data_IF_311256932878
#
_entry.id   IF_311256932878
#
_cell.length_a   1.000
_cell.length_b   1.000
_cell.length_c   1.000
_cell.angle_alpha   90.00
_cell.angle_beta   90.00
_cell.angle_gamma   90.00
#
_symmetry.space_group_name_H-M   'P 1'
#
loop_
_entity.id
_entity.type
_entity.pdbx_description
1 polymer ?
#
# COMPACT_ATOMS: atom_id res chain seq x y z
N UNK A 1 6.10 30.48 17.60
CA UNK A 1 6.55 29.01 17.16
C UNK A 1 5.46 28.10 16.79
N UNK A 2 5.21 27.51 16.14
CA UNK A 2 4.11 26.28 16.98
C UNK A 2 5.36 25.05 16.95
N UNK A 3 4.84 24.56 18.66
CA UNK A 3 5.88 23.34 18.75
C UNK A 3 5.33 22.12 18.32
N UNK A 4 5.84 21.04 17.79
CA UNK A 4 5.21 20.07 17.42
C UNK A 4 5.27 18.96 18.63
N UNK A 5 4.00 18.43 19.25
CA UNK A 5 3.90 17.20 20.40
C UNK A 5 3.96 16.40 19.41
N UNK A 6 5.39 15.43 20.53
CA UNK A 6 5.42 13.91 20.37
C UNK A 6 4.96 13.26 21.65
N UNK A 7 4.29 12.22 21.77
CA UNK A 7 4.05 11.64 22.87
C UNK A 7 4.66 10.37 23.03
N UNK A 8 5.09 10.26 23.60
CA UNK A 8 6.08 8.96 23.97
C UNK A 8 5.58 7.98 25.56
N UNK A 9 5.40 6.55 24.68
CA UNK A 9 5.68 5.33 26.09
C UNK A 9 5.90 5.59 27.12
N UNK A 10 5.88 5.34 28.41
CA UNK A 10 7.08 5.24 29.29
C UNK A 10 7.79 4.13 29.09
N UNK A 11 7.49 3.17 28.60
CA UNK A 11 8.38 2.32 28.23
C UNK A 11 9.88 2.72 27.29
N UNK A 12 9.65 3.93 26.73
CA UNK A 12 10.74 4.36 25.58
C UNK A 12 11.25 5.82 25.85
N UNK A 13 11.07 6.12 27.35
CA UNK A 13 11.86 7.53 27.62
C UNK A 13 12.89 7.32 27.73
N UNK A 14 13.62 6.04 28.43
CA UNK A 14 15.53 6.71 27.97
C UNK A 14 15.82 6.10 26.53
N UNK A 15 14.69 6.08 25.51
CA UNK A 15 15.85 5.38 24.19
C UNK A 15 16.28 6.06 23.45
N UNK A 16 17.11 5.91 22.72
CA UNK A 16 18.14 6.75 21.80
C UNK A 16 17.15 7.54 20.64
N UNK A 17 15.90 6.62 20.43
CA UNK A 17 14.89 7.82 19.36
C UNK A 17 14.64 8.58 20.43
N UNK A 18 14.51 8.38 21.39
CA UNK A 18 13.85 9.63 22.52
C UNK A 18 14.63 10.72 22.79
N UNK A 19 15.76 10.29 23.22
CA UNK A 19 16.61 11.44 23.39
C UNK A 19 17.40 12.13 22.15
N UNK A 20 17.29 12.06 21.52
CA UNK A 20 17.44 12.21 19.58
C UNK A 20 16.21 13.44 19.69
N UNK A 21 15.25 12.85 19.97
CA UNK A 21 14.18 14.04 19.08
C UNK A 21 14.04 15.52 20.72
N UNK A 22 14.50 14.97 21.85
CA UNK A 22 14.35 15.76 22.91
C UNK A 22 15.49 17.32 22.12
N UNK A 23 16.58 16.76 21.93
CA UNK A 23 17.35 17.44 21.09
C UNK A 23 17.30 18.28 20.41
N UNK A 24 16.46 18.15 19.50
CA UNK A 24 15.28 18.82 18.40
C UNK A 24 15.08 19.62 18.67
N UNK A 25 15.30 20.80 17.87
CA UNK A 25 14.59 22.08 17.74
C UNK A 25 13.08 22.20 17.24
N UNK A 26 11.87 22.43 17.89
CA UNK A 26 10.72 22.78 17.48
C UNK A 26 9.79 21.61 17.58
N UNK A 27 10.27 20.20 18.33
CA UNK A 27 9.88 19.63 18.75
C UNK A 27 9.67 19.20 20.07
N UNK A 28 8.80 19.51 20.95
CA UNK A 28 8.48 18.78 22.05
C UNK A 28 7.87 17.49 22.46
N UNK A 29 8.53 16.85 23.70
CA UNK A 29 8.22 15.22 23.84
C UNK A 29 7.55 15.50 25.26
N UNK A 30 6.69 14.59 25.28
CA UNK A 30 5.42 14.30 26.42
C UNK A 30 5.69 12.95 26.74
N UNK A 31 6.10 12.72 27.93
CA UNK A 31 5.61 10.75 28.66
C UNK A 31 4.14 11.06 28.66
N UNK A 32 3.89 9.72 28.15
CA UNK A 32 2.35 9.21 28.45
C UNK A 32 2.53 7.99 28.79
N UNK A 33 2.02 7.82 29.88
CA UNK A 33 1.57 7.00 30.47
C UNK A 33 0.49 5.63 29.91
N UNK A 34 -0.05 6.41 29.42
CA UNK A 34 -1.48 5.18 29.19
C UNK A 34 -1.06 4.78 27.36
N UNK A 35 -0.24 5.80 26.86
CA UNK A 35 0.28 5.11 25.50
C UNK A 35 0.94 3.83 25.42
N UNK A 36 0.21 2.78 25.77
CA UNK A 36 0.63 1.21 26.25
C UNK A 36 0.39 0.73 25.05
N UNK A 37 -0.09 0.38 23.80
CA UNK A 37 -0.29 0.26 22.18
C UNK A 37 0.50 1.02 21.35
N UNK A 38 1.36 2.07 21.70
CA UNK A 38 2.38 2.14 20.54
C UNK A 38 3.57 2.68 21.11
N UNK A 39 4.81 2.46 20.58
CA UNK A 39 5.87 3.14 21.14
C UNK A 39 5.78 4.75 21.25
N UNK A 40 5.71 5.37 19.96
CA UNK A 40 5.39 6.90 19.74
C UNK A 40 4.05 7.45 19.25
N UNK A 41 3.40 8.60 19.53
CA UNK A 41 2.29 9.17 18.73
C UNK A 41 2.23 10.82 18.52
N UNK A 42 1.80 11.11 17.51
CA UNK A 42 1.77 12.42 17.06
C UNK A 42 -0.24 12.50 17.51
N UNK A 43 -0.64 13.63 16.80
CA UNK A 43 -1.68 13.71 17.11
C UNK A 43 -2.81 12.76 16.07
N UNK A 44 -1.91 12.66 14.95
CA UNK A 44 -2.40 11.99 13.82
C UNK A 44 -2.10 10.78 13.72
N UNK A 45 -0.83 10.62 14.10
CA UNK A 45 -0.40 9.18 13.12
C UNK A 45 0.29 8.33 14.98
N UNK A 46 0.46 7.68 14.78
CA UNK A 46 0.81 6.58 15.93
C UNK A 46 2.13 5.75 15.26
N UNK A 47 3.14 5.25 15.87
CA UNK A 47 4.17 4.36 15.65
C UNK A 47 4.89 4.06 16.55
N UNK A 48 5.37 2.51 15.91
CA UNK A 48 5.67 1.06 16.69
C UNK A 48 7.10 1.49 16.54
N UNK A 49 8.18 1.28 16.47
CA UNK A 49 9.28 1.71 16.82
C UNK A 49 9.74 0.00 16.76
N UNK A 50 10.54 -0.64 15.85
CA UNK A 50 11.75 -1.85 15.94
C UNK A 50 12.69 -2.23 15.12
N UNK A 51 13.63 -2.42 15.89
CA UNK A 51 15.45 -2.80 14.73
C UNK A 51 15.03 -3.83 14.18
N UNK A 52 15.64 -4.37 13.10
CA UNK A 52 15.04 -5.42 11.88
C UNK A 52 15.91 -6.34 12.74
N UNK A 53 17.43 -5.70 13.54
CA UNK A 53 18.01 -6.82 14.01
C UNK A 53 18.06 -7.05 15.02
N UNK A 54 17.09 -6.46 15.98
CA UNK A 54 16.66 -7.01 17.78
C UNK A 54 16.16 -8.17 17.71
N UNK A 55 17.01 -9.11 18.43
CA UNK A 55 16.63 -10.64 18.79
C UNK A 55 15.52 -10.87 19.19
N UNK A 56 14.86 -9.52 19.71
CA UNK A 56 13.01 -9.57 19.84
C UNK A 56 12.43 -9.61 18.77
N UNK A 57 13.00 -9.01 17.92
CA UNK A 57 11.98 -8.84 16.59
C UNK A 57 12.14 -10.58 15.83
N UNK A 58 13.28 -10.80 16.10
CA UNK A 58 13.74 -12.57 15.14
C UNK A 58 13.08 -12.99 16.02
N UNK A 59 12.89 -13.21 16.91
CA UNK A 59 12.72 -14.42 18.23
C UNK A 59 10.88 -14.28 18.16
N UNK A 60 10.22 -12.95 18.02
CA UNK A 60 8.97 -12.94 18.41
C UNK A 60 7.94 -12.07 17.41
N UNK A 61 8.38 -12.74 15.89
CA UNK A 61 7.63 -12.06 14.88
C UNK A 61 5.85 -12.08 15.42
N UNK A 62 5.31 -12.81 15.90
CA UNK A 62 3.80 -13.39 16.35
C UNK A 62 4.00 -11.98 17.46
N UNK A 63 4.96 -11.57 18.24
CA UNK A 63 4.14 -10.69 19.07
C UNK A 63 4.38 -9.18 18.18
N UNK A 64 4.90 -9.41 17.52
CA UNK A 64 4.94 -7.97 16.72
C UNK A 64 3.43 -7.47 15.78
N UNK A 65 2.81 -8.52 15.19
CA UNK A 65 1.87 -8.90 14.83
C UNK A 65 0.71 -8.43 15.58
N UNK A 66 0.65 -9.21 16.88
CA UNK A 66 -0.15 -9.10 17.62
C UNK A 66 -0.09 -7.44 18.48
N UNK A 67 0.90 -7.00 18.07
CA UNK A 67 0.94 -5.53 18.98
C UNK A 67 0.18 -4.23 18.01
N UNK A 68 0.85 -4.95 16.29
CA UNK A 68 0.58 -4.08 15.83
C UNK A 68 -1.33 -4.45 15.60
N UNK A 69 -1.50 -5.25 16.03
CA UNK A 69 -3.51 -5.54 15.70
C UNK A 69 -3.95 -5.16 17.28
N UNK A 70 -3.26 -4.97 18.02
CA UNK A 70 -3.88 -4.24 19.79
C UNK A 70 -3.78 -2.52 18.98
N UNK A 71 -2.79 -1.97 18.51
CA UNK A 71 -2.25 -0.25 18.20
C UNK A 71 -3.62 -0.37 17.06
N UNK A 72 -4.14 -0.91 16.26
CA UNK A 72 -4.93 -1.00 15.35
C UNK A 72 -6.18 -0.73 15.67
N UNK A 73 -6.35 -1.25 16.68
CA UNK A 73 -8.19 -1.71 17.54
C UNK A 73 -8.05 -0.58 18.16
N UNK A 74 -7.31 -0.12 18.99
CA UNK A 74 -7.30 1.15 19.85
C UNK A 74 -6.60 2.52 19.41
N UNK A 75 -6.63 2.54 18.05
CA UNK A 75 -5.99 3.55 17.27
C UNK A 75 -7.41 3.81 16.48
N UNK A 76 -8.23 3.51 15.96
CA UNK A 76 -9.19 3.69 15.43
C UNK A 76 -8.72 3.90 13.90
N UNK A 77 -9.14 5.22 13.85
CA UNK A 77 -9.39 5.83 12.55
C UNK A 77 -7.65 6.40 12.06
N UNK A 78 -6.65 6.41 13.41
CA UNK A 78 -5.55 7.04 13.25
C UNK A 78 -4.96 5.89 12.60
N UNK A 79 -4.17 6.78 11.84
CA UNK A 79 -3.28 5.69 10.97
C UNK A 79 -1.74 5.06 12.16
N UNK A 80 -1.66 4.14 11.96
CA UNK A 80 -0.57 3.38 12.51
C UNK A 80 0.34 2.92 11.77
N UNK A 81 1.82 3.09 12.01
CA UNK A 81 2.73 3.03 11.33
C UNK A 81 4.14 1.88 12.01
N UNK A 82 4.18 1.23 11.27
CA UNK A 82 5.56 0.11 11.90
C UNK A 82 6.74 1.09 11.20
N UNK A 83 7.59 1.62 12.06
CA UNK A 83 8.69 1.98 12.00
C UNK A 83 9.98 0.90 11.80
N UNK A 84 10.30 0.61 10.91
CA UNK A 84 11.86 -0.67 11.37
C UNK A 84 12.84 0.18 10.81
N UNK A 85 13.64 0.51 11.83
CA UNK A 85 15.07 0.73 11.75
C UNK A 85 15.75 -0.69 11.04
N UNK A 86 16.95 -0.28 9.60
CA UNK A 86 17.24 -1.06 9.19
C UNK A 86 19.13 -0.93 9.39
N UNK A 87 19.67 -1.73 9.88
CA UNK A 87 20.98 -1.41 9.81
C UNK A 87 21.58 -1.65 8.58
N UNK A 88 22.30 -0.46 8.37
CA UNK A 88 23.63 -0.77 6.79
C UNK A 88 24.64 -1.79 6.71
N UNK A 89 24.91 -1.95 7.77
CA UNK A 89 26.19 -3.45 7.75
C UNK A 89 25.45 -4.51 7.73
N UNK A 90 24.28 -4.60 8.06
CA UNK A 90 23.90 -6.00 8.18
C UNK A 90 22.28 -6.58 7.28
N UNK A 91 22.53 -6.92 6.01
CA UNK A 91 21.67 -7.49 5.10
C UNK A 91 20.28 -7.63 5.81
N UNK A 92 19.02 -7.57 5.33
CA UNK A 92 17.71 -8.00 5.67
C UNK A 92 17.74 -9.22 4.71
N UNK A 93 17.13 -10.12 5.19
CA UNK A 93 16.65 -11.51 3.64
C UNK A 93 15.65 -10.43 3.41
N UNK A 94 15.54 -11.32 2.21
CA UNK A 94 14.16 -10.87 1.58
C UNK A 94 13.11 -11.74 1.39
N UNK A 95 12.95 -12.58 2.49
CA UNK A 95 12.01 -13.38 3.55
C UNK A 95 11.66 -12.64 4.47
N UNK A 96 12.30 -12.13 4.76
CA UNK A 96 11.63 -10.66 6.32
C UNK A 96 11.30 -9.33 5.52
N UNK A 97 11.64 -8.73 4.60
CA UNK A 97 11.38 -7.95 4.07
C UNK A 97 9.85 -8.43 3.72
N UNK A 98 9.72 -9.81 2.36
CA UNK A 98 8.81 -9.75 2.30
C UNK A 98 7.56 -9.87 3.36
N UNK A 99 7.69 -10.88 4.75
CA UNK A 99 6.96 -10.55 5.71
C UNK A 99 6.70 -9.38 6.04
N UNK A 100 7.80 -8.50 6.38
CA UNK A 100 7.16 -7.46 6.78
C UNK A 100 6.07 -6.36 5.86
N UNK A 101 6.39 -6.70 4.90
CA UNK A 101 5.19 -6.14 3.59
C UNK A 101 3.97 -6.82 4.05
N UNK A 102 4.03 -8.18 3.97
CA UNK A 102 2.80 -9.18 3.89
C UNK A 102 2.13 -9.06 5.38
N UNK A 103 2.79 -9.76 6.21
CA UNK A 103 1.49 -9.89 7.18
C UNK A 103 1.87 -8.74 8.24
N UNK A 104 2.78 -7.43 8.24
CA UNK A 104 2.59 -6.53 8.96
C UNK A 104 1.88 -5.05 8.65
N UNK A 105 2.23 -4.96 7.39
CA UNK A 105 1.89 -4.01 6.31
C UNK A 105 0.56 -3.89 5.77
N UNK A 106 0.68 -4.91 4.97
CA UNK A 106 -1.18 -5.55 4.00
C UNK A 106 -1.82 -5.95 5.36
N UNK A 107 -1.45 -6.71 5.90
CA UNK A 107 -2.77 -7.95 6.52
C UNK A 107 -3.18 -7.27 7.80
N UNK A 108 -2.04 -5.89 8.59
CA UNK A 108 -2.93 -5.46 9.33
C UNK A 108 -2.78 -4.16 9.15
N UNK A 109 -3.49 -4.24 7.63
CA UNK A 109 -3.10 -2.58 6.97
C UNK A 109 -2.66 -0.78 7.51
N UNK A 110 -1.51 -1.88 8.15
CA UNK A 110 -0.84 -0.86 8.52
C UNK A 110 0.62 -0.07 7.55
N UNK A 111 0.99 1.27 7.81
CA UNK A 111 2.05 1.87 7.05
C UNK A 111 3.54 1.24 7.91
N UNK A 112 3.79 0.55 6.84
CA UNK A 112 5.43 0.39 6.64
C UNK A 112 6.36 1.26 6.52
N UNK A 113 7.36 1.45 7.01
CA UNK A 113 8.43 2.41 6.61
C UNK A 113 9.62 1.95 7.20
N UNK A 114 11.03 1.96 6.60
CA UNK A 114 12.00 1.66 6.79
C UNK A 114 12.58 2.70 6.87
N UNK A 115 13.58 2.86 7.83
CA UNK A 115 14.60 3.88 8.20
C UNK A 115 16.61 3.12 8.18
N UNK A 116 17.07 3.71 7.70
CA UNK A 116 18.27 3.95 7.25
C UNK A 116 19.47 3.55 8.67
N UNK A 117 19.11 4.97 9.35
CA UNK A 117 19.36 5.57 10.71
C UNK A 117 18.62 5.98 11.69
N UNK A 118 19.28 6.05 12.87
CA UNK A 118 18.46 6.79 13.93
C UNK A 118 17.81 8.49 13.88
N UNK A 119 19.12 9.32 13.09
CA UNK A 119 18.48 10.47 12.19
C UNK A 119 17.39 10.48 11.28
N UNK A 120 17.19 9.48 10.64
CA UNK A 120 16.17 9.09 9.54
C UNK A 120 14.65 9.04 10.03
N UNK A 121 14.86 8.57 11.39
CA UNK A 121 13.48 7.72 12.36
C UNK A 121 13.17 9.05 13.21
N UNK A 122 14.37 9.74 13.44
CA UNK A 122 14.35 11.20 14.45
C UNK A 122 13.17 12.11 13.22
N UNK A 123 13.93 12.38 12.30
CA UNK A 123 13.26 13.59 11.27
C UNK A 123 11.53 12.79 10.95
N UNK A 124 11.38 11.61 10.44
CA UNK A 124 10.07 11.09 10.33
C UNK A 124 9.51 11.59 11.20
N UNK A 125 9.56 10.94 12.46
CA UNK A 125 8.71 11.31 13.89
C UNK A 125 8.84 12.83 13.98
N UNK A 126 9.84 13.64 13.80
CA UNK A 126 9.41 14.91 13.80
C UNK A 126 8.36 15.54 12.52
N UNK A 127 8.51 15.14 11.74
CA UNK A 127 8.20 15.69 10.46
C UNK A 127 6.27 15.42 10.74
N UNK A 128 5.44 14.05 11.38
CA UNK A 128 4.99 13.68 11.36
C UNK A 128 4.19 14.41 12.33
N UNK A 129 4.77 14.97 13.26
CA UNK A 129 4.48 15.81 14.10
C UNK A 129 3.61 17.24 13.45
N UNK A 130 4.55 17.68 12.44
CA UNK A 130 4.60 18.79 11.76
C UNK A 130 3.65 18.99 10.51
N UNK A 131 3.53 17.59 9.76
CA UNK A 131 2.68 17.95 8.83
C UNK A 131 1.10 17.09 9.30
N UNK A 132 1.29 16.60 11.04
CA UNK A 132 -0.50 15.35 11.08
C UNK A 132 -0.87 15.18 9.73
N UNK A 133 0.36 13.63 9.59
CA UNK A 133 -0.48 12.81 8.82
C UNK A 133 -1.54 12.43 9.10
N UNK A 134 -2.27 12.21 8.63
CA UNK A 134 -4.13 11.94 8.71
C UNK A 134 -4.67 10.56 8.18
N UNK A 135 -4.04 10.40 6.92
CA UNK A 135 -4.37 9.02 6.22
C UNK A 135 -3.27 8.34 5.40
N UNK A 136 -2.84 6.90 5.21
CA UNK A 136 -1.76 6.49 4.80
C UNK A 136 -2.13 5.57 3.87
N UNK A 137 -3.30 6.07 2.83
CA UNK A 137 -3.66 5.93 1.35
C UNK A 137 -2.88 6.14 0.76
N UNK A 138 -2.58 5.45 -0.17
CA UNK A 138 -2.02 5.83 -1.74
C UNK A 138 -3.41 5.84 -2.56
N UNK A 139 -3.30 7.53 -2.29
CA UNK A 139 -3.93 8.66 -3.34
C UNK A 139 -2.63 9.27 -4.37
N UNK A 140 -2.66 8.90 -5.51
CA UNK A 140 -1.31 8.63 -6.18
C UNK A 140 -1.56 10.40 -6.07
N UNK A 141 -0.12 11.05 -5.70
CA UNK A 141 -0.25 12.16 -5.26
C UNK A 141 -1.20 13.51 -6.15
N UNK A 142 -2.13 13.76 -5.66
CA UNK A 142 -3.25 14.58 -6.62
C UNK A 142 -2.13 15.93 -7.14
N UNK A 143 -2.32 15.73 -8.49
CA UNK A 143 -1.58 16.84 -9.17
C UNK A 143 -2.63 17.98 -9.58
N UNK A 144 -1.50 18.84 -9.92
CA UNK A 144 -2.28 19.96 -9.44
C UNK A 144 -3.52 19.76 -10.42
N UNK A 145 -4.47 20.45 -10.16
CA UNK A 145 -5.79 20.75 -11.69
C UNK A 145 -5.04 21.32 -12.39
N UNK A 146 -4.57 20.78 -13.52
CA UNK A 146 -4.24 22.05 -14.08
C UNK A 146 -5.33 22.29 -14.73
N UNK A 147 -5.95 23.75 -14.77
CA UNK A 147 -7.10 23.94 -14.88
C UNK A 147 -7.44 24.54 -16.52
N UNK A 148 -8.58 24.04 -17.22
CA UNK A 148 -8.76 24.63 -18.48
C UNK A 148 -8.05 24.40 -19.94
N UNK A 149 -6.87 23.93 -19.72
CA UNK A 149 -5.50 23.84 -20.68
C UNK A 149 -6.18 22.45 -21.29
N UNK A 150 -6.44 22.22 -22.65
CA UNK A 150 -6.46 20.66 -23.31
C UNK A 150 -5.42 20.46 -23.53
N UNK A 151 -4.44 20.72 -23.79
CA UNK A 151 -3.10 19.56 -24.10
C UNK A 151 -2.64 19.41 -22.83
N UNK A 152 -2.14 19.74 -21.80
CA UNK A 152 -2.14 19.22 -20.67
C UNK A 152 -2.63 17.95 -20.25
N UNK A 153 -4.04 18.00 -20.02
CA UNK A 153 -5.05 16.69 -19.87
C UNK A 153 -4.40 15.25 -21.35
N UNK A 154 -4.95 15.92 -22.54
CA UNK A 154 -3.97 14.88 -23.84
C UNK A 154 -2.69 14.35 -23.38
N UNK A 155 -1.66 15.20 -22.57
CA UNK A 155 -0.65 14.44 -22.27
C UNK A 155 -0.76 13.81 -21.19
N UNK A 156 -1.12 13.99 -20.58
CA UNK A 156 -1.49 13.25 -19.30
C UNK A 156 -2.42 11.91 -19.46
N UNK A 157 -3.43 11.60 -20.05
CA UNK A 157 -3.94 10.58 -20.59
C UNK A 157 -3.17 10.08 -21.81
N UNK A 158 -2.65 10.56 -22.86
CA UNK A 158 -2.05 9.69 -23.61
C UNK A 158 -0.22 9.05 -23.73
N UNK A 159 -0.03 9.64 -22.60
CA UNK A 159 0.97 9.19 -21.89
C UNK A 159 1.21 8.22 -21.23
N UNK A 160 -0.30 7.73 -20.20
CA UNK A 160 0.03 6.46 -19.60
C UNK A 160 0.86 5.16 -19.89
N UNK A 161 0.87 5.03 -21.22
CA UNK A 161 2.14 3.91 -21.90
C UNK A 161 3.04 4.95 -22.48
N UNK A 162 3.71 5.36 -21.74
CA UNK A 162 5.11 6.23 -21.84
C UNK A 162 5.83 5.12 -23.31
N UNK A 163 6.04 4.04 -23.19
CA UNK A 163 6.47 3.21 -23.61
C UNK A 163 5.90 3.38 -25.30
N UNK A 164 4.99 3.90 -25.81
CA UNK A 164 3.96 3.92 -26.76
C UNK A 164 4.05 5.42 -27.21
N UNK A 165 3.94 6.26 -26.37
CA UNK A 165 3.25 7.91 -26.65
C UNK A 165 4.09 8.90 -25.83
N UNK A 166 5.35 9.67 -26.21
CA UNK A 166 5.75 10.11 -25.10
C UNK A 166 4.97 11.73 -25.39
N UNK A 167 5.43 12.76 -24.42
CA UNK A 167 4.94 13.96 -24.46
C UNK A 167 5.02 14.79 -25.50
N UNK A 168 6.14 14.23 -26.30
CA UNK A 168 6.50 15.23 -27.01
C UNK A 168 5.64 14.98 -28.17
N UNK A 169 5.33 13.34 -28.53
CA UNK A 169 4.10 12.77 -29.48
C UNK A 169 3.04 13.44 -29.75
N UNK A 170 2.59 13.60 -27.86
CA UNK A 170 1.34 14.33 -27.78
C UNK A 170 1.00 15.92 -28.23
N UNK A 171 1.75 16.74 -28.09
CA UNK A 171 1.98 17.62 -29.06
C UNK A 171 1.83 17.71 -30.45
N UNK A 172 2.91 16.76 -30.96
CA UNK A 172 3.11 16.80 -32.55
C UNK A 172 1.37 16.40 -33.40
N UNK A 173 0.65 15.38 -32.20
CA UNK A 173 -0.24 15.18 -32.37
C UNK A 173 -1.47 15.90 -32.09
N UNK A 174 -1.52 16.89 -31.08
CA UNK A 174 -2.19 17.66 -30.92
C UNK A 174 -2.31 18.76 -32.08
N UNK A 175 -1.14 19.24 -32.58
CA UNK A 175 -0.38 19.85 -33.73
C UNK A 175 -1.35 19.91 -35.00
N UNK A 176 -1.31 18.40 -35.57
CA UNK A 176 -1.75 18.04 -36.40
C UNK A 176 -3.00 17.26 -36.62
N UNK A 177 -4.10 16.60 -35.89
CA UNK A 177 -5.00 16.58 -35.54
C UNK A 177 -5.90 17.37 -35.13
N UNK A 178 -6.82 17.77 -35.24
CA UNK A 178 -8.25 18.65 -35.33
C UNK A 178 -8.60 18.52 -33.88
N UNK A 179 -8.78 17.13 -33.51
CA UNK A 179 -9.66 16.68 -32.06
C UNK A 179 -9.19 15.46 -31.76
N UNK A 180 -9.64 15.00 -30.49
CA UNK A 180 -8.92 13.92 -29.91
C UNK A 180 -9.69 12.59 -30.60
N UNK A 181 -11.09 13.01 -30.93
CA UNK A 181 -12.07 12.02 -32.15
C UNK A 181 -10.96 11.46 -33.47
N UNK A 182 -10.63 12.45 -34.06
CA UNK A 182 -9.69 12.48 -35.26
C UNK A 182 -8.76 11.38 -34.61
N UNK A 183 -7.47 11.98 -33.82
CA UNK A 183 -7.16 10.86 -33.51
C UNK A 183 -6.90 9.74 -33.03
N UNK A 184 -8.11 9.51 -32.45
CA UNK A 184 -8.37 7.99 -31.65
C UNK A 184 -9.21 7.00 -33.14
N UNK A 185 -9.43 8.20 -34.16
CA UNK A 185 -10.25 7.43 -35.47
C UNK A 185 -9.14 6.90 -36.08
N UNK A 186 -7.95 7.72 -36.47
CA UNK A 186 -6.97 7.85 -37.85
C UNK A 186 -6.25 6.49 -37.73
N UNK A 187 -5.85 6.21 -39.17
CA UNK A 187 -5.93 4.93 -39.73
C UNK A 187 -3.68 5.34 -39.25
N UNK A 188 -3.29 3.77 -39.26
CA UNK A 188 -1.97 3.81 -39.06
C UNK A 188 -1.10 4.79 -40.33
N UNK A 189 -1.62 4.83 -41.27
CA UNK A 189 -0.73 5.56 -42.69
C UNK A 189 -0.97 7.14 -42.14
N UNK A 190 -2.08 7.71 -41.19
CA UNK A 190 -1.99 8.90 -41.08
C UNK A 190 -1.01 9.36 -39.58
N UNK A 191 -1.15 8.06 -39.23
CA UNK A 191 -0.21 8.30 -38.12
C UNK A 191 1.43 8.56 -38.43
N UNK A 192 2.11 7.68 -39.45
CA UNK A 192 2.91 7.70 -40.23
C UNK A 192 3.37 9.16 -40.58
N UNK A 193 2.60 9.89 -41.25
CA UNK A 193 2.57 11.00 -41.66
C UNK A 193 3.12 12.41 -40.23
N UNK A 194 2.99 11.91 -39.28
CA UNK A 194 3.35 12.93 -38.51
C UNK A 194 5.20 12.28 -37.99
N UNK A 195 5.87 13.80 -37.49
CA UNK A 195 7.54 13.45 -37.70
C UNK A 195 7.49 12.50 -35.89
N UNK A 196 8.43 11.35 -36.09
CA UNK A 196 8.35 10.59 -35.02
C UNK A 196 7.62 9.46 -34.65
N UNK A 197 6.52 9.47 -35.51
CA UNK A 197 5.58 8.20 -34.94
C UNK A 197 6.25 7.92 -36.57
N UNK A 198 7.04 7.09 -36.42
CA UNK A 198 7.54 5.60 -37.39
C UNK A 198 5.96 4.42 -37.84
N UNK A 199 6.17 3.86 -39.08
CA UNK A 199 5.25 2.91 -38.97
C UNK A 199 5.12 2.15 -37.71
N UNK A 200 6.12 1.46 -36.91
CA UNK A 200 6.12 0.29 -36.13
C UNK A 200 5.05 1.06 -34.56
N UNK A 201 5.53 2.67 -34.29
CA UNK A 201 4.77 3.10 -33.66
C UNK A 201 3.18 3.76 -33.70
N UNK A 202 2.99 3.91 -35.12
CA UNK A 202 1.89 4.15 -36.01
C UNK A 202 0.66 3.04 -35.73
N UNK A 203 1.47 1.69 -36.02
CA UNK A 203 0.52 0.58 -35.76
C UNK A 203 0.12 0.18 -34.60
N UNK A 204 1.12 0.33 -33.39
CA UNK A 204 1.09 0.27 -32.03
C UNK A 204 -0.17 1.20 -31.85
N UNK A 205 -0.25 2.37 -32.08
CA UNK A 205 -0.84 3.24 -31.52
C UNK A 205 -1.97 3.10 -32.10
N UNK A 206 -2.63 2.84 -33.09
CA UNK A 206 -3.58 2.19 -33.80
C UNK A 206 -4.42 0.84 -33.44
N UNK A 207 -3.50 -0.23 -33.10
CA UNK A 207 -3.53 -1.15 -32.15
C UNK A 207 -4.22 -0.38 -31.17
N UNK A 208 -3.69 -0.16 -30.37
CA UNK A 208 -3.92 0.38 -28.96
C UNK A 208 -5.02 1.24 -28.86
N UNK A 209 -5.53 2.14 -29.74
CA UNK A 209 -7.12 2.89 -29.66
C UNK A 209 -7.98 2.05 -30.25
N UNK A 210 -8.09 0.81 -31.25
CA UNK A 210 -8.75 -0.27 -31.68
C UNK A 210 -9.02 -1.67 -30.63
N UNK A 211 -7.82 -1.15 -30.30
CA UNK A 211 -7.79 -3.26 -29.64
C UNK A 211 -9.23 -3.42 -28.73
N UNK A 212 -9.93 -4.30 -29.12
CA UNK A 212 -11.44 -4.40 -27.95
C UNK A 212 -10.97 -4.73 -26.85
N UNK A 213 -11.82 -4.16 -25.71
CA UNK A 213 -11.50 -4.68 -24.30
C UNK A 213 -12.21 -6.16 -24.30
N UNK A 214 -11.11 -6.92 -24.37
CA UNK A 214 -12.12 -8.15 -24.30
C UNK A 214 -12.14 -8.76 -23.04
N UNK A 215 -13.42 -8.51 -22.23
CA UNK A 215 -13.81 -9.18 -20.92
C UNK A 215 -13.49 -10.61 -21.14
N UNK A 216 -11.91 -10.97 -21.08
CA UNK A 216 -11.86 -12.06 -20.30
C UNK A 216 -13.42 -12.66 -19.24
N UNK A 217 -14.16 -13.49 -19.60
CA UNK A 217 -15.48 -13.90 -18.25
C UNK A 217 -14.42 -14.11 -16.74
N UNK A 218 -13.54 -14.26 -17.14
CA UNK A 218 -12.30 -14.67 -15.91
C UNK A 218 -12.59 -13.28 -14.61
N UNK A 219 -13.41 -13.71 -13.96
CA UNK A 219 -13.70 -13.02 -12.77
C UNK A 219 -13.12 -13.29 -12.63
N UNK A 220 -12.06 -12.12 -10.88
CA UNK A 220 -11.25 -12.26 -10.55
C UNK A 220 -11.41 -13.64 -9.20
N UNK A 221 -12.34 -14.40 -9.00
CA UNK A 221 -12.82 -15.26 -8.67
C UNK A 221 -12.22 -16.94 -9.38
N UNK A 222 -11.75 -16.28 -10.77
CA UNK A 222 -11.37 -17.75 -11.33
C UNK A 222 -9.99 -18.23 -11.33
N UNK A 223 -9.04 -17.27 -10.76
CA UNK A 223 -7.91 -17.51 -9.91
C UNK A 223 -7.68 -18.06 -8.37
N UNK A 224 -9.20 -18.12 -8.45
CA UNK A 224 -9.38 -18.75 -6.90
C UNK A 224 -9.33 -20.47 -6.44
N UNK A 225 -8.51 -21.50 -6.95
CA UNK A 225 -9.50 -22.47 -7.07
C UNK A 225 -10.47 -22.44 -6.13
N UNK A 226 -11.45 -23.10 -7.01
CA UNK A 226 -12.78 -23.19 -5.89
C UNK A 226 -12.71 -24.49 -5.65
N UNK A 227 -12.27 -24.57 -4.29
CA UNK A 227 -12.75 -25.45 -3.35
C UNK A 227 -13.92 -25.34 -2.99
N UNK A 228 -15.10 -25.96 -2.98
CA UNK A 228 -16.15 -26.11 -2.57
C UNK A 228 -16.09 -26.03 -1.29
N UNK A 229 -17.40 -25.23 -0.93
CA UNK A 229 -18.28 -25.06 0.38
C UNK A 229 -18.51 -23.76 0.96
N UNK A 230 -19.88 -23.33 0.08
CA UNK A 230 -20.58 -22.89 0.59
C UNK A 230 -20.52 -21.98 2.05
N UNK A 231 -20.00 -20.78 2.54
CA UNK A 231 -20.27 -20.11 3.58
C UNK A 231 -20.26 -18.49 3.78
N UNK A 232 -20.08 -17.79 2.40
CA UNK A 232 -20.26 -16.30 2.47
C UNK A 232 -20.94 -15.80 1.46
N UNK A 233 -22.26 -15.63 1.66
CA UNK A 233 -23.49 -15.17 0.63
C UNK A 233 -24.69 -14.61 1.31
N UNK A 234 -24.27 -14.20 2.50
CA UNK A 234 -25.24 -13.45 3.29
C UNK A 234 -24.55 -12.03 4.32
N UNK A 235 -24.43 -11.67 3.27
CA UNK A 235 -23.85 -9.97 4.22
C UNK A 235 -23.79 -9.01 3.33
N UNK A 236 -25.05 -9.12 1.91
CA UNK A 236 -24.95 -7.49 1.51
C UNK A 236 -26.46 -7.62 0.88
N UNK A 237 -27.33 -8.25 1.84
CA UNK A 237 -28.62 -7.73 1.80
C UNK A 237 -29.55 -7.80 3.03
N UNK A 238 -29.20 -6.57 3.16
CA UNK A 238 -29.53 -5.79 5.18
C UNK A 238 -29.98 -4.25 4.53
N UNK A 239 -29.91 -3.82 3.35
CA UNK A 239 -30.08 -2.10 3.39
C UNK A 239 -31.16 -2.25 2.05
N UNK A 240 -32.65 -2.30 2.43
CA UNK A 240 -33.63 -1.90 2.13
C UNK A 240 -34.95 -2.81 2.97
N UNK A 241 -35.97 -2.03 2.95
CA UNK A 241 -37.22 -1.85 3.32
C UNK A 241 -38.01 -2.15 4.83
N UNK A 242 -38.25 -1.15 5.59
CA UNK A 242 -39.15 -1.15 6.31
C UNK A 242 -40.07 -1.75 7.44
N UNK A 243 -40.40 -1.12 8.71
CA UNK A 243 -41.33 -1.07 9.48
C UNK A 243 -42.22 -3.02 9.93
N UNK A 244 -41.88 -3.23 11.13
CA UNK A 244 -42.96 -3.57 11.83
C UNK A 244 -42.41 -3.75 13.44
N UNK A 245 -43.06 -3.43 14.74
CA UNK A 245 -43.20 -4.10 15.72
C UNK A 245 -44.54 -4.49 16.24
N UNK A 246 -44.77 -5.27 17.60
CA UNK A 246 -43.93 -5.27 18.34
C UNK A 246 -43.86 -7.32 19.16
N UNK A 247 -43.25 -7.54 19.91
CA UNK A 247 -43.70 -8.01 21.13
C UNK A 247 -42.90 -9.47 21.67
N UNK A 248 -42.87 -9.90 22.59
CA UNK A 248 -42.18 -11.01 23.27
C UNK A 248 -40.56 -11.36 23.99
N UNK A 249 -40.82 -11.70 25.17
CA UNK A 249 -39.63 -12.29 26.23
C UNK A 249 -39.24 -13.25 25.54
N UNK A 250 -38.41 -13.29 25.73
CA UNK A 250 -37.36 -14.39 26.99
C UNK A 250 -35.88 -14.83 26.35
N UNK A 251 -35.10 -14.76 27.49
CA UNK A 251 -33.80 -15.43 28.29
C UNK A 251 -33.34 -16.90 27.07
N UNK A 252 -31.81 -16.78 27.11
CA UNK A 252 -31.15 -17.31 27.62
C UNK A 252 -30.01 -17.42 26.99
N UNK A 253 -28.34 -17.75 27.54
CA UNK A 253 -26.95 -18.07 26.95
C UNK A 253 -27.31 -19.70 26.67
N UNK A 254 -26.15 -20.29 25.45
CA UNK A 254 -25.01 -20.71 26.60
C UNK A 254 -23.59 -19.94 25.61
N UNK A 255 -22.62 -20.57 26.07
CA UNK A 255 -21.37 -21.25 25.80
C UNK A 255 -20.74 -22.04 24.65
N UNK A 256 -20.36 -21.52 23.44
CA UNK A 256 -19.64 -22.70 23.28
C UNK A 256 -18.08 -21.89 22.50
N UNK A 257 -17.19 -22.99 22.84
CA UNK A 257 -15.96 -22.56 22.57
C UNK A 257 -15.31 -23.33 21.08
N UNK A 258 -14.63 -22.58 20.23
CA UNK A 258 -14.49 -22.84 19.04
C UNK A 258 -12.84 -22.64 18.87
N UNK A 259 -11.98 -24.21 18.72
CA UNK A 259 -10.80 -23.88 18.84
C UNK A 259 -10.92 -23.66 17.41
N UNK A 260 -10.10 -22.95 16.61
CA UNK A 260 -9.63 -22.45 15.49
C UNK A 260 -8.25 -22.78 14.66
N UNK A 261 -8.57 -23.86 13.41
CA UNK A 261 -7.31 -24.64 12.66
C UNK A 261 -6.49 -23.58 12.26
N UNK A 262 -5.50 -23.36 12.49
CA UNK A 262 -4.52 -23.17 12.11
C UNK A 262 -3.61 -23.68 10.65
N UNK A 263 -4.31 -24.45 9.73
CA UNK A 263 -3.45 -25.35 9.12
C UNK A 263 -3.74 -24.39 7.46
N UNK A 264 -4.44 -23.52 7.40
CA UNK A 264 -4.61 -22.79 5.95
C UNK A 264 -3.33 -21.87 5.33
N UNK A 265 -2.31 -21.80 5.90
CA UNK A 265 -1.46 -20.89 5.56
C UNK A 265 -0.13 -21.66 4.96
N UNK A 266 -0.11 -23.10 4.97
CA UNK A 266 1.01 -23.47 4.86
C UNK A 266 1.55 -24.17 3.26
N UNK A 267 0.43 -23.92 2.47
CA UNK A 267 0.27 -24.61 1.04
C UNK A 267 0.07 -23.66 -0.22
N UNK A 268 -0.35 -22.04 0.45
CA UNK A 268 -0.04 -20.95 -0.08
C UNK A 268 1.88 -20.85 -0.63
N UNK A 269 2.08 -20.90 0.74
CA UNK A 269 3.50 -20.66 1.31
C UNK A 269 4.35 -21.67 0.38
N UNK A 270 4.01 -22.43 0.42
CA UNK A 270 4.66 -23.48 -0.76
C UNK A 270 4.98 -23.59 -2.35
N UNK A 271 3.27 -23.28 -2.70
CA UNK A 271 3.18 -22.61 -4.08
C UNK A 271 3.93 -22.08 -4.47
N UNK A 272 3.75 -20.92 -3.30
CA UNK A 272 4.80 -19.57 -3.70
C UNK A 272 6.44 -19.49 -4.23
N UNK A 273 7.03 -20.19 -2.91
CA UNK A 273 8.41 -20.79 -2.86
C UNK A 273 8.60 -21.71 -4.14
N UNK A 274 7.46 -22.73 -4.56
CA UNK A 274 8.28 -23.30 -5.63
C UNK A 274 7.79 -22.94 -7.15
N UNK A 275 6.99 -21.30 -7.26
CA UNK A 275 7.05 -20.34 -7.97
C UNK A 275 8.49 -19.55 -7.97
N UNK A 276 8.92 -19.23 -7.39
CA UNK A 276 10.18 -18.22 -7.38
C UNK A 276 11.41 -19.20 -7.98
N UNK A 277 11.87 -20.52 -7.48
CA UNK A 277 12.17 -21.29 -7.64
C UNK A 277 12.48 -21.84 -8.69
N UNK A 278 11.24 -22.11 -9.63
CA UNK A 278 11.21 -21.99 -11.53
C UNK A 278 11.75 -20.81 -11.79
N UNK A 279 11.59 -19.99 -11.43
CA UNK A 279 11.83 -18.60 -12.39
C UNK A 279 13.35 -18.63 -12.10
N UNK A 280 13.75 -18.61 -10.67
CA UNK A 280 15.36 -18.82 -10.54
C UNK A 280 16.11 -19.99 -11.72
N UNK A 281 15.42 -21.29 -11.62
CA UNK A 281 16.14 -21.93 -12.33
C UNK A 281 16.01 -21.68 -14.30
N UNK A 282 14.81 -20.99 -14.19
CA UNK A 282 14.53 -20.54 -15.47
C UNK A 282 15.86 -18.98 -16.39
N UNK A 283 16.27 -18.30 -15.43
CA UNK A 283 16.79 -16.86 -15.35
C UNK A 283 18.00 -17.79 -15.28
N UNK A 284 18.45 -18.84 -14.86
CA UNK A 284 19.83 -20.02 -15.00
C UNK A 284 19.97 -20.30 -16.28
N UNK A 285 18.92 -20.95 -17.04
CA UNK A 285 19.11 -21.40 -18.12
C UNK A 285 19.15 -20.63 -19.72
N UNK A 286 18.28 -19.28 -19.59
CA UNK A 286 18.82 -18.45 -20.35
C UNK A 286 19.49 -17.37 -19.94
N UNK A 287 20.56 -17.77 -19.42
CA UNK A 287 21.69 -16.03 -18.97
C UNK A 287 23.19 -17.19 -19.66
N UNK A 288 23.26 -18.68 -20.20
CA UNK A 288 24.27 -19.24 -20.66
C UNK A 288 24.23 -19.34 -21.98
N UNK A 289 24.35 -18.29 -22.69
CA UNK A 289 24.95 -18.01 -23.96
C UNK A 289 26.03 -16.25 -24.08
#
# INVERSE_FOLDING_TARGET
>A
MNTHVISVGSRWVHHEVTQALRQRRGVRVEVNEELQHCDFASRASSVLYCDAHSAEMQRDQASLVLRLQEARQRCGTQPVILMVRMDSDNEVSLERLSWLNLECGVAQQCGLILVWSLDDAVQYLASLAAYAVTSLEFTGAARPYVGDAPLPVLVDALTQTPQVVTRNDVVRIANRKTSVADALMSEASEWEGIAGLGRKKAARLQHLFRTPFLSSQQRIDSFVPATGGSSFSTASKAAESHLSQPTGESTARPTEALSVDTAVTTEGRRRMMSALQQRLDKEDEEGGE
#
